data_IF_614810983253
#
_entry.id   IF_614810983253
#
_cell.length_a   1.000
_cell.length_b   1.000
_cell.length_c   1.000
_cell.angle_alpha   90.00
_cell.angle_beta   90.00
_cell.angle_gamma   90.00
#
_symmetry.space_group_name_H-M   'P 1'
#
loop_
_entity.id
_entity.type
_entity.pdbx_description
1 polymer ?
#
# COMPACT_ATOMS: atom_id res chain seq x y z
N UNK A 1 0.19 -6.31 -16.26
CA UNK A 1 -0.81 -6.59 -14.75
C UNK A 1 -2.21 -6.67 -14.96
N UNK A 2 -2.81 -7.10 -14.18
CA UNK A 2 -4.39 -6.87 -14.17
C UNK A 2 -4.44 -6.94 -12.38
N UNK A 3 -5.89 -6.18 -12.50
CA UNK A 3 -6.53 -6.21 -10.99
C UNK A 3 -7.45 -7.34 -10.95
N UNK A 4 -6.96 -8.31 -9.79
CA UNK A 4 -7.46 -9.61 -9.90
C UNK A 4 -8.88 -9.59 -8.90
N UNK A 5 -9.35 -8.12 -8.17
CA UNK A 5 -10.65 -8.57 -7.41
C UNK A 5 -11.43 -7.57 -7.68
N UNK A 6 -12.79 -7.41 -6.95
CA UNK A 6 -13.48 -6.14 -6.90
C UNK A 6 -14.12 -5.69 -8.43
N UNK A 7 -14.24 -4.40 -7.93
CA UNK A 7 -15.55 -3.43 -9.35
C UNK A 7 -14.13 -3.75 -10.70
N UNK A 8 -13.03 -3.79 -10.43
CA UNK A 8 -12.12 -3.41 -11.74
C UNK A 8 -11.52 -4.70 -12.11
N UNK A 9 -12.11 -6.06 -11.78
CA UNK A 9 -11.66 -7.10 -12.07
C UNK A 9 -11.24 -7.49 -13.29
N UNK A 10 -10.14 -7.79 -13.80
CA UNK A 10 -9.72 -8.15 -14.84
C UNK A 10 -9.15 -7.33 -15.72
N UNK A 11 -9.37 -5.53 -15.37
CA UNK A 11 -8.62 -4.69 -15.87
C UNK A 11 -7.70 -4.60 -15.77
N UNK A 12 -6.83 -4.19 -16.97
CA UNK A 12 -5.32 -4.39 -17.11
C UNK A 12 -4.78 -3.06 -16.64
N UNK A 13 -3.78 -3.12 -16.24
CA UNK A 13 -2.55 -1.78 -15.77
C UNK A 13 -1.76 -1.52 -16.02
N UNK A 14 -1.12 -0.68 -16.37
CA UNK A 14 0.31 -0.07 -16.90
C UNK A 14 1.53 -0.66 -16.14
N UNK A 15 2.73 -1.08 -16.00
CA UNK A 15 3.78 -1.31 -15.03
C UNK A 15 4.77 -0.28 -15.69
N UNK A 16 5.52 0.41 -14.98
CA UNK A 16 6.92 1.84 -15.08
C UNK A 16 7.58 0.66 -16.04
N UNK A 17 7.72 1.23 -17.55
CA UNK A 17 8.74 0.91 -18.54
C UNK A 17 10.21 0.61 -18.00
N UNK A 18 10.90 1.39 -17.16
CA UNK A 18 11.89 1.57 -16.62
C UNK A 18 12.49 0.13 -15.71
N UNK A 19 11.18 -0.62 -15.39
CA UNK A 19 11.54 -1.29 -14.22
C UNK A 19 12.70 -2.41 -13.51
N UNK A 20 13.77 -1.79 -14.23
CA UNK A 20 15.01 -2.72 -13.51
C UNK A 20 15.15 -3.07 -12.54
N UNK A 21 14.55 -2.05 -11.30
CA UNK A 21 14.70 -1.79 -10.07
C UNK A 21 13.34 -1.87 -9.36
N UNK A 22 11.96 -2.01 -10.17
CA UNK A 22 10.92 -2.00 -9.08
C UNK A 22 10.61 -3.61 -9.62
N UNK A 23 10.16 -4.62 -8.92
CA UNK A 23 9.33 -5.91 -8.96
C UNK A 23 8.04 -6.03 -8.51
N UNK A 24 7.38 -5.78 -9.77
CA UNK A 24 5.85 -5.84 -9.18
C UNK A 24 5.49 -7.31 -8.01
N UNK A 25 4.80 -6.80 -7.65
CA UNK A 25 3.70 -7.92 -6.24
C UNK A 25 2.88 -8.71 -7.59
N UNK A 26 3.60 -10.28 -8.10
CA UNK A 26 2.67 -10.95 -8.39
C UNK A 26 1.15 -10.94 -8.13
N UNK A 27 0.34 -10.84 -9.53
CA UNK A 27 -1.16 -11.10 -9.22
C UNK A 27 -1.52 -12.08 -8.09
N UNK A 28 -0.83 -13.33 -8.15
CA UNK A 28 -0.95 -14.36 -7.01
C UNK A 28 -0.92 -14.12 -5.62
N UNK A 29 -0.19 -13.44 -5.20
CA UNK A 29 0.60 -12.57 -4.13
C UNK A 29 -0.16 -11.72 -3.59
N UNK A 30 -0.55 -11.14 -4.53
CA UNK A 30 -1.64 -9.70 -4.63
C UNK A 30 -3.14 -10.04 -4.23
N UNK A 31 -3.53 -11.35 -4.62
CA UNK A 31 -4.86 -12.31 -4.49
C UNK A 31 -4.74 -12.78 -3.14
N UNK A 32 -3.90 -12.95 -2.45
CA UNK A 32 -3.66 -14.06 -1.47
C UNK A 32 -3.47 -12.75 -0.15
N UNK A 33 -3.12 -11.73 -0.44
CA UNK A 33 -2.70 -10.46 0.51
C UNK A 33 -4.09 -10.08 0.59
N UNK A 34 -5.41 -9.79 -0.68
CA UNK A 34 -7.05 -9.16 -0.70
C UNK A 34 -7.43 -9.99 0.23
N UNK A 35 -7.48 -11.67 -0.14
CA UNK A 35 -7.99 -12.63 0.36
C UNK A 35 -7.76 -12.53 1.87
N UNK A 36 -6.77 -12.44 2.64
CA UNK A 36 -6.28 -12.69 4.09
C UNK A 36 -6.91 -11.00 4.93
N UNK A 37 -6.82 -10.01 3.78
CA UNK A 37 -7.47 -8.73 4.56
C UNK A 37 -8.85 -8.90 4.79
N UNK A 38 -9.96 -9.53 3.84
CA UNK A 38 -11.29 -9.34 3.73
C UNK A 38 -11.90 -7.95 3.20
N UNK A 39 -13.26 -7.52 4.08
CA UNK A 39 -13.87 -6.67 3.41
C UNK A 39 -12.90 -5.46 3.68
N UNK A 40 -12.88 -4.39 3.15
CA UNK A 40 -12.62 -3.13 3.03
C UNK A 40 -13.24 -2.10 2.93
N UNK A 41 -14.73 -2.28 2.53
CA UNK A 41 -15.73 -1.15 2.17
C UNK A 41 -15.57 -0.22 3.47
N UNK A 42 -15.55 1.29 2.64
CA UNK A 42 -15.45 2.25 3.33
C UNK A 42 -14.26 2.69 4.26
N UNK A 43 -13.15 1.78 3.89
CA UNK A 43 -11.71 2.26 4.65
C UNK A 43 -11.09 3.14 3.13
N UNK A 44 -10.63 4.55 4.10
CA UNK A 44 -9.87 4.74 3.33
C UNK A 44 -8.24 4.58 3.72
N UNK A 45 -7.32 4.53 2.31
CA UNK A 45 -6.41 4.05 2.05
C UNK A 45 -5.35 4.68 1.90
N UNK A 46 -3.94 4.46 1.84
CA UNK A 46 -2.58 4.59 1.76
C UNK A 46 -1.49 3.56 1.18
N UNK A 47 -1.32 3.29 -0.15
CA UNK A 47 -0.54 3.29 -0.51
C UNK A 47 0.96 3.86 -0.83
N UNK A 48 1.93 4.12 -0.49
CA UNK A 48 3.14 4.50 0.54
C UNK A 48 3.79 3.91 -0.50
N UNK A 49 4.69 4.03 -1.20
CA UNK A 49 5.38 3.43 -2.02
C UNK A 49 5.27 2.74 -3.68
N UNK A 50 4.07 3.42 -4.16
CA UNK A 50 2.72 3.05 -5.09
C UNK A 50 3.39 2.53 -6.24
N UNK A 51 4.67 2.69 -6.85
CA UNK A 51 4.86 2.57 -7.64
C UNK A 51 4.27 2.29 -9.11
N UNK A 52 3.31 1.40 -9.21
CA UNK A 52 2.00 1.45 -10.66
C UNK A 52 0.65 1.70 -10.10
N UNK A 53 0.90 1.64 -8.91
CA UNK A 53 -0.57 1.62 -8.05
C UNK A 53 -1.33 0.19 -7.58
N UNK A 54 -0.26 -0.70 -8.54
CA UNK A 54 -1.60 -1.99 -7.97
C UNK A 54 -2.20 -1.79 -6.50
N UNK A 55 -1.30 -1.98 -5.76
CA UNK A 55 -2.09 -2.42 -4.09
C UNK A 55 -3.49 -1.49 -3.80
N UNK A 56 -2.88 0.22 -4.01
CA UNK A 56 -3.98 0.92 -3.75
C UNK A 56 -5.45 0.90 -4.50
N UNK A 57 -5.09 0.18 -6.21
CA UNK A 57 -6.09 0.55 -7.67
C UNK A 57 -6.24 -1.14 -6.53
N UNK A 58 -5.87 -2.22 -6.45
CA UNK A 58 -7.07 -2.99 -5.33
C UNK A 58 -7.36 -2.83 -4.57
N UNK A 59 -7.11 -2.26 -3.90
CA UNK A 59 -7.97 -1.96 -2.30
C UNK A 59 -9.59 -0.95 -2.89
N UNK A 60 -9.21 -0.18 -3.95
CA UNK A 60 -10.53 0.76 -4.33
C UNK A 60 -11.40 -0.10 -5.11
N UNK A 61 -10.75 -1.21 -5.91
CA UNK A 61 -11.63 -2.08 -6.56
C UNK A 61 -12.50 -2.92 -5.68
N UNK A 62 -11.72 -3.48 -4.35
CA UNK A 62 -12.64 -3.88 -3.17
C UNK A 62 -13.03 -3.17 -2.08
N UNK A 63 -13.32 -2.09 -2.36
CA UNK A 63 -14.62 -1.32 -1.59
C UNK A 63 -13.98 -0.02 -0.84
N UNK A 64 -12.67 0.15 -0.87
CA UNK A 64 -12.29 1.79 -0.23
C UNK A 64 -12.50 2.64 -0.49
N UNK A 65 -13.25 3.41 0.26
CA UNK A 65 -13.91 4.82 -0.03
C UNK A 65 -12.93 5.99 -0.94
N UNK A 66 -11.79 5.70 -0.45
CA UNK A 66 -11.08 6.77 -0.61
C UNK A 66 -9.02 6.10 -1.10
N UNK A 67 -8.21 6.47 -1.69
CA UNK A 67 -7.10 5.83 -1.55
C UNK A 67 -5.84 7.38 -1.79
N UNK A 68 -5.46 7.16 -1.50
CA UNK A 68 -4.18 8.28 -1.39
C UNK A 68 -2.76 7.29 -1.85
N UNK A 69 -1.84 7.65 -3.25
CA UNK A 69 -0.93 7.06 -3.55
C UNK A 69 0.00 8.11 -2.99
N UNK A 70 1.64 7.63 -3.14
CA UNK A 70 2.43 8.23 -2.69
C UNK A 70 3.69 7.74 -3.08
N UNK A 71 4.63 8.46 -4.34
CA UNK A 71 5.90 7.56 -4.31
C UNK A 71 6.74 9.35 -4.73
N UNK A 72 8.23 8.94 -4.51
CA UNK A 72 8.92 9.83 -4.97
C UNK A 72 10.04 9.78 -6.67
N UNK A 73 8.92 8.51 -7.14
CA UNK A 73 9.58 8.59 -8.59
C UNK A 73 9.22 8.78 -9.45
N UNK A 74 8.92 9.55 -10.33
CA UNK A 74 8.33 10.44 -11.05
C UNK A 74 7.91 9.47 -12.44
N UNK A 75 8.22 8.24 -12.64
CA UNK A 75 7.73 7.70 -13.43
C UNK A 75 6.67 6.76 -12.90
N UNK A 76 7.13 6.47 -11.77
CA UNK A 76 5.68 5.77 -10.61
C UNK A 76 4.67 6.58 -11.13
N UNK A 77 4.85 7.41 -10.76
CA UNK A 77 3.68 8.58 -10.29
C UNK A 77 3.13 8.76 -11.68
N UNK A 78 3.57 9.23 -12.87
CA UNK A 78 3.26 8.97 -13.90
C UNK A 78 2.49 7.87 -14.37
N UNK A 79 2.87 6.58 -13.87
CA UNK A 79 2.28 5.28 -14.45
C UNK A 79 1.07 4.90 -13.22
N UNK A 80 1.24 5.48 -12.18
CA UNK A 80 -0.31 5.50 -11.25
C UNK A 80 -1.04 6.03 -11.77
N UNK A 81 -1.10 7.22 -12.28
CA UNK A 81 -1.82 8.66 -12.91
C UNK A 81 -2.32 7.96 -14.19
N UNK A 82 -1.74 7.30 -14.86
CA UNK A 82 -2.21 6.24 -16.35
C UNK A 82 -3.29 5.51 -15.96
N UNK A 83 -2.94 4.30 -14.76
CA UNK A 83 -3.41 3.70 -14.55
C UNK A 83 -5.33 3.74 -13.99
N UNK A 84 -5.08 5.12 -12.89
CA UNK A 84 -6.78 5.61 -12.32
C UNK A 84 -6.65 6.23 -13.42
N UNK A 85 -6.84 7.40 -14.45
CA UNK A 85 -7.54 7.47 -15.60
C UNK A 85 -7.98 6.32 -16.45
N UNK A 86 -7.58 5.55 -16.70
CA UNK A 86 -8.15 4.56 -17.58
C UNK A 86 -9.15 3.57 -16.65
N UNK A 87 -8.94 3.58 -15.63
CA UNK A 87 -10.07 2.92 -14.72
C UNK A 87 -10.92 3.65 -14.29
N UNK A 88 -10.94 5.19 -14.65
CA UNK A 88 -11.83 6.24 -14.45
C UNK A 88 -12.05 5.89 -13.07
N UNK A 89 -11.00 6.21 -12.00
CA UNK A 89 -11.11 6.17 -10.88
C UNK A 89 -11.09 7.35 -10.26
N UNK A 90 -11.95 8.38 -9.33
CA UNK A 90 -12.51 9.45 -9.23
C UNK A 90 -12.14 9.32 -7.62
N UNK A 91 -12.07 8.83 -6.82
CA UNK A 91 -11.51 8.75 -5.18
C UNK A 91 -10.26 8.11 -5.28
N UNK A 92 -9.57 9.05 -5.51
CA UNK A 92 -7.88 8.68 -5.04
C UNK A 92 -6.99 10.51 -4.96
N UNK A 93 -6.34 10.14 -4.47
CA UNK A 93 -5.14 11.43 -4.32
C UNK A 93 -3.71 10.90 -4.94
N UNK A 94 -3.15 11.60 -5.74
CA UNK A 94 -1.75 11.03 -5.94
C UNK A 94 -0.85 12.15 -5.63
N UNK A 95 0.03 11.80 -5.03
CA UNK A 95 1.59 12.77 -3.86
C UNK A 95 2.56 12.21 -4.98
N UNK A 96 3.39 13.08 -5.25
CA UNK A 96 4.83 13.48 -6.35
C UNK A 96 5.61 13.44 -4.49
N UNK A 97 6.13 13.00 -3.14
CA UNK A 97 6.68 13.41 -2.37
C UNK A 97 7.36 12.14 -1.75
N UNK A 98 8.23 12.11 -1.17
CA UNK A 98 9.38 11.20 -0.21
C UNK A 98 8.45 10.46 0.97
N UNK A 99 8.49 9.63 0.99
CA UNK A 99 7.83 9.24 2.07
C UNK A 99 7.48 9.83 3.62
N UNK A 100 8.58 11.05 4.49
CA UNK A 100 8.37 11.29 5.40
C UNK A 100 7.82 12.83 5.64
N UNK A 101 7.85 13.16 4.13
CA UNK A 101 7.67 14.56 3.94
C UNK A 101 5.86 14.45 3.67
N UNK A 102 5.58 13.29 3.03
CA UNK A 102 4.23 12.78 2.87
C UNK A 102 3.79 12.80 4.20
N UNK A 103 4.40 11.75 5.25
CA UNK A 103 3.96 11.52 6.99
C UNK A 103 3.83 12.77 7.48
N UNK A 104 4.76 14.07 7.13
CA UNK A 104 4.15 15.45 8.27
C UNK A 104 3.31 16.08 7.69
N UNK A 105 3.03 15.74 6.45
CA UNK A 105 1.64 16.67 6.03
C UNK A 105 0.23 15.87 6.59
N UNK A 106 0.35 14.62 6.47
CA UNK A 106 -1.06 13.77 6.86
C UNK A 106 -0.98 14.24 8.23
N UNK A 107 0.11 14.45 9.04
CA UNK A 107 -0.27 14.55 10.54
C UNK A 107 -0.01 16.28 10.55
N UNK A 108 0.13 16.81 10.09
CA UNK A 108 -0.26 18.33 10.14
C UNK A 108 -1.69 18.38 9.57
N UNK A 109 -2.58 17.68 9.38
CA UNK A 109 -3.92 17.87 8.39
C UNK A 109 -4.78 16.77 9.26
N UNK A 110 -4.27 16.15 10.39
CA UNK A 110 -4.52 15.22 10.90
C UNK A 110 -5.65 13.68 10.46
N UNK A 111 -4.60 13.19 8.95
CA UNK A 111 -5.61 12.43 8.48
C UNK A 111 -4.96 11.05 8.85
N UNK A 112 -6.21 10.45 9.04
CA UNK A 112 -6.06 8.76 9.40
C UNK A 112 -6.37 8.29 8.18
N UNK A 113 -5.33 6.96 8.65
CA UNK A 113 -5.66 5.90 7.39
C UNK A 113 -6.55 4.49 7.77
N UNK A 114 -7.75 3.98 7.38
CA UNK A 114 -7.78 2.78 7.82
C UNK A 114 -6.75 1.25 7.35
N UNK A 115 -6.54 1.44 5.92
CA UNK A 115 -5.64 0.93 5.81
C UNK A 115 -4.46 1.33 4.95
N UNK A 116 -3.03 0.50 5.51
CA UNK A 116 -1.53 1.42 4.87
C UNK A 116 -0.97 0.06 4.11
N UNK A 117 -0.45 0.38 2.75
CA UNK A 117 0.71 -0.64 2.34
C UNK A 117 1.91 0.26 2.34
N UNK A 118 2.61 -0.62 2.89
CA UNK A 118 3.81 -0.19 2.92
C UNK A 118 5.21 -1.14 1.81
N UNK A 119 5.86 -0.79 0.85
CA UNK A 119 6.68 -1.75 -0.11
C UNK A 119 7.53 -0.92 -0.21
N UNK A 120 8.70 -0.07 0.61
CA UNK A 120 9.86 0.42 0.33
C UNK A 120 10.94 -0.04 -0.18
N UNK A 121 11.66 0.88 -0.55
CA UNK A 121 13.29 0.01 -1.66
C UNK A 121 13.91 -0.93 -0.55
N UNK A 122 14.22 -1.81 -0.48
CA UNK A 122 14.55 -3.14 0.38
C UNK A 122 15.92 -2.87 0.95
N UNK A 123 16.75 -1.71 0.45
CA UNK A 123 17.88 -1.38 0.73
C UNK A 123 17.88 -0.28 1.87
N UNK A 124 16.67 0.44 1.96
CA UNK A 124 16.65 1.33 3.18
C UNK A 124 15.98 1.53 4.02
N UNK A 125 15.56 -0.18 4.44
CA UNK A 125 15.44 -0.59 6.11
C UNK A 125 14.60 -0.25 7.12
N UNK A 126 13.55 0.68 6.50
CA UNK A 126 12.77 1.47 7.21
C UNK A 126 11.46 1.33 7.89
N UNK A 127 11.30 -0.17 7.84
CA UNK A 127 9.91 -0.70 8.23
C UNK A 127 9.58 -0.20 9.58
N UNK A 128 10.65 -0.70 10.81
CA UNK A 128 10.03 0.05 11.82
C UNK A 128 9.69 1.06 12.23
N UNK A 129 10.77 1.82 11.54
CA UNK A 129 10.65 3.18 11.83
C UNK A 129 9.62 3.89 11.41
N UNK A 130 8.96 3.55 10.24
CA UNK A 130 7.29 3.81 9.85
C UNK A 130 6.27 3.03 10.57
N UNK A 131 6.78 2.13 10.94
CA UNK A 131 5.48 1.42 11.61
C UNK A 131 5.07 2.49 12.83
N UNK A 132 6.27 2.50 13.66
CA UNK A 132 6.47 3.58 15.06
C UNK A 132 6.07 5.03 14.36
N UNK A 133 5.72 5.48 13.58
CA UNK A 133 5.65 7.02 13.24
C UNK A 133 4.26 7.04 13.08
N UNK A 134 3.68 5.58 12.44
CA UNK A 134 2.01 5.87 12.05
C UNK A 134 1.46 5.67 13.44
N UNK A 135 2.06 4.82 14.38
CA UNK A 135 1.28 4.77 15.63
C UNK A 135 1.30 5.76 16.60
N UNK A 136 2.37 6.51 16.33
CA UNK A 136 3.02 7.48 17.42
C UNK A 136 2.06 8.83 17.10
N UNK A 137 1.98 8.77 15.86
CA UNK A 137 1.65 10.12 14.87
C UNK A 137 0.06 9.78 14.96
N UNK A 138 -0.38 8.64 15.33
CA UNK A 138 -2.02 8.43 15.04
C UNK A 138 -2.32 8.91 13.62
N UNK A 139 -1.79 8.16 13.03
CA UNK A 139 -2.02 8.33 11.42
C UNK A 139 -2.56 6.59 11.18
N UNK A 140 -2.90 5.72 11.71
CA UNK A 140 -3.69 4.53 12.01
C UNK A 140 -4.60 4.88 12.54
N UNK A 141 -6.24 4.15 12.01
CA UNK A 141 -6.94 4.28 13.17
C UNK A 141 -7.34 2.99 13.92
N UNK A 142 -8.48 2.87 14.89
CA UNK A 142 -7.72 2.01 16.23
C UNK A 142 -7.95 0.45 15.65
N UNK A 143 -8.60 0.38 14.64
CA UNK A 143 -9.22 -0.88 13.82
C UNK A 143 -8.19 -1.21 12.80
N UNK A 144 -7.04 -0.05 12.31
CA UNK A 144 -6.63 -0.04 11.14
C UNK A 144 -5.76 -0.66 11.01
N UNK A 145 -5.53 -1.21 9.38
CA UNK A 145 -4.34 -2.65 9.35
C UNK A 145 -3.11 -2.06 8.39
N UNK A 146 -2.54 -2.73 8.66
CA UNK A 146 -0.56 -2.29 7.66
C UNK A 146 -0.24 -3.76 7.32
N UNK A 147 0.21 -3.30 5.62
CA UNK A 147 0.46 -4.50 5.43
C UNK A 147 1.82 -3.85 4.44
N UNK A 148 2.63 -5.34 5.11
CA UNK A 148 3.96 -4.40 4.48
C UNK A 148 4.67 -5.84 3.89
N UNK A 149 5.19 -5.47 2.99
CA UNK A 149 6.11 -6.34 1.67
C UNK A 149 7.19 -6.25 1.91
N UNK A 150 8.15 -7.25 1.97
CA UNK A 150 9.83 -7.06 1.80
C UNK A 150 10.38 -8.19 1.64
N UNK A 151 11.82 -8.28 1.33
CA UNK A 151 12.47 -9.44 0.83
C UNK A 151 13.73 -10.23 2.29
N UNK A 152 12.65 -9.48 3.27
CA UNK A 152 13.81 -10.12 4.55
C UNK A 152 12.79 -10.09 5.29
N UNK A 153 12.58 -10.66 6.77
CA UNK A 153 12.39 -10.60 8.27
C UNK A 153 12.22 -8.94 8.83
N UNK A 154 11.01 -8.66 9.20
CA UNK A 154 11.15 -7.32 9.41
C UNK A 154 10.98 -7.50 11.20
N UNK A 155 11.52 -6.82 11.94
CA UNK A 155 11.56 -7.02 13.03
C UNK A 155 10.25 -6.08 13.90
N UNK A 156 9.39 -6.09 13.88
CA UNK A 156 8.17 -5.08 14.43
C UNK A 156 7.74 -5.65 15.91
N UNK A 157 7.72 -4.81 16.89
CA UNK A 157 6.86 -5.13 18.40
C UNK A 157 5.39 -5.71 18.15
N UNK A 158 5.03 -6.73 17.84
CA UNK A 158 3.72 -7.37 17.63
C UNK A 158 2.89 -6.97 18.93
N UNK A 159 3.43 -6.97 20.10
CA UNK A 159 2.36 -6.75 21.30
C UNK A 159 1.81 -5.03 20.95
N UNK A 160 1.93 -4.21 19.96
CA UNK A 160 0.96 -2.87 19.68
C UNK A 160 -0.06 -3.53 19.04
N UNK A 161 -0.20 -4.19 18.73
CA UNK A 161 -1.10 -5.10 17.02
C UNK A 161 -2.06 -6.48 18.22
N UNK A 162 -3.48 -6.19 17.34
CA UNK A 162 -4.66 -7.73 18.00
C UNK A 162 -3.98 -8.59 17.19
N UNK A 163 -3.58 -7.98 16.57
CA UNK A 163 -3.43 -9.79 15.35
C UNK A 163 -2.30 -9.42 14.08
N UNK A 164 -1.43 -10.33 14.25
CA UNK A 164 -0.43 -10.29 13.43
C UNK A 164 -0.39 -11.70 12.46
N UNK A 165 -0.64 -11.25 10.95
CA UNK A 165 -0.06 -12.32 10.09
C UNK A 165 0.93 -12.59 9.25
N UNK A 166 1.88 -13.67 9.11
CA UNK A 166 3.48 -13.58 8.56
C UNK A 166 2.97 -14.28 7.03
N UNK A 167 2.76 -14.10 5.92
CA UNK A 167 3.04 -15.42 4.58
C UNK A 167 4.77 -15.19 3.91
N UNK A 168 5.11 -16.35 3.35
CA UNK A 168 6.13 -15.94 2.29
C UNK A 168 5.35 -16.77 1.05
N UNK A 169 5.65 -15.77 -0.10
CA UNK A 169 5.82 -16.12 -1.41
C UNK A 169 6.93 -16.13 -2.06
N UNK A 170 7.68 -17.27 -2.11
CA UNK A 170 9.03 -17.59 -2.79
C UNK A 170 9.85 -16.49 -1.80
N UNK A 171 10.78 -15.18 -2.62
CA UNK A 171 11.15 -14.35 -1.92
C UNK A 171 11.08 -13.55 -1.08
N UNK A 172 9.01 -13.27 -1.31
CA UNK A 172 8.82 -12.19 -0.84
C UNK A 172 8.05 -12.73 0.48
N UNK A 173 8.37 -11.87 1.51
CA UNK A 173 7.50 -11.89 2.72
C UNK A 173 6.64 -10.56 2.82
N UNK A 174 5.58 -11.37 3.62
CA UNK A 174 4.04 -10.08 3.19
C UNK A 174 3.36 -10.00 4.99
N UNK A 175 3.73 -9.27 6.04
CA UNK A 175 3.16 -9.07 7.18
C UNK A 175 2.05 -8.30 7.25
N UNK A 176 1.22 -8.83 8.14
CA UNK A 176 -0.37 -7.70 7.94
C UNK A 176 -0.40 -7.86 8.97
N UNK A 177 -0.85 -6.49 9.42
CA UNK A 177 -0.98 -6.35 11.22
C UNK A 177 -2.08 -4.90 11.21
N UNK A 178 -3.02 -5.82 12.24
CA UNK A 178 -4.29 -5.20 12.61
C UNK A 178 -3.82 -4.85 14.28
N UNK A 179 -4.52 -3.08 14.39
CA UNK A 179 -4.06 -2.09 15.54
C UNK A 179 -5.30 -2.46 16.35
#
# INVERSE_FOLDING_TARGET
MRVVGGIYKRRLITYPDDAKHIRPTKDRVREAIFSALGDLTNYQGLDLYSGSGAMGIEGLSRGCSFMTFVDNNKIAIETTKKNIESLNIKNAEIMFKNDFDALEDFKKNKKVFDIVFLDPPYKEGKYEQLVDYFLDNNLLSTNGIMVLESDRDINIDESLFQKVRKYKYGDIKVMIMWR
#
